data_IF_186309610540
#
_entry.id   IF_186309610540
#
_cell.length_a   1.000
_cell.length_b   1.000
_cell.length_c   1.000
_cell.angle_alpha   90.00
_cell.angle_beta   90.00
_cell.angle_gamma   90.00
#
_symmetry.space_group_name_H-M   'P 1'
#
loop_
_entity.id
_entity.type
_entity.pdbx_description
1 polymer ?
#
# COMPACT_ATOMS: atom_id res chain seq x y z
N UNK A 1 -6.05 -7.65 -12.30
CA UNK A 1 -6.98 -7.53 -10.96
C UNK A 1 -6.46 -5.58 -10.97
N UNK A 2 -7.14 -4.78 -11.21
CA UNK A 2 -6.70 -3.04 -10.39
C UNK A 2 -6.78 -3.19 -9.41
N UNK A 3 -5.35 -2.62 -8.88
CA UNK A 3 -4.98 -1.86 -7.80
C UNK A 3 -5.32 -0.31 -7.59
N UNK A 4 -6.70 -0.29 -7.02
CA UNK A 4 -6.53 0.89 -6.78
C UNK A 4 -6.85 1.74 -5.70
N UNK A 5 -6.79 3.17 -5.38
CA UNK A 5 -6.55 4.03 -4.27
C UNK A 5 -7.93 3.30 -2.89
N UNK A 6 -9.24 2.85 -3.53
CA UNK A 6 -9.70 2.02 -2.08
C UNK A 6 -8.98 0.88 -2.02
N UNK A 7 -8.76 0.17 -2.61
CA UNK A 7 -7.71 -0.79 -2.40
C UNK A 7 -6.72 -0.79 -1.15
N UNK A 8 -5.76 0.32 -1.71
CA UNK A 8 -5.30 1.06 -0.45
C UNK A 8 -5.01 1.21 1.06
N UNK A 9 -6.59 1.81 0.59
CA UNK A 9 -7.23 2.33 1.69
C UNK A 9 -7.66 1.20 2.62
N UNK A 10 -8.21 -0.29 2.13
CA UNK A 10 -8.77 -1.45 2.42
C UNK A 10 -7.40 -1.96 3.41
N UNK A 11 -6.64 -1.54 2.61
CA UNK A 11 -5.39 -2.55 2.93
C UNK A 11 -4.70 -1.92 4.55
N UNK A 12 -4.90 -0.53 4.28
CA UNK A 12 -4.48 0.92 5.57
C UNK A 12 -5.19 0.44 6.64
N UNK A 13 -6.45 0.41 6.46
CA UNK A 13 -7.49 -0.28 7.78
C UNK A 13 -7.08 -1.27 8.31
N UNK A 14 -7.20 -2.28 7.28
CA UNK A 14 -6.63 -3.56 7.89
C UNK A 14 -4.84 -3.42 8.95
N UNK A 15 -4.56 -2.79 8.70
CA UNK A 15 -3.07 -2.59 9.13
C UNK A 15 -3.57 -1.96 10.66
N UNK A 16 -4.04 -1.01 10.49
CA UNK A 16 -5.09 0.04 11.74
C UNK A 16 -5.41 -0.78 12.66
N UNK A 17 -6.52 -1.55 11.98
CA UNK A 17 -6.95 -2.51 12.93
C UNK A 17 -6.14 -3.88 13.58
N UNK A 18 -5.02 -4.00 12.79
CA UNK A 18 -4.08 -4.95 13.50
C UNK A 18 -4.18 -6.20 12.87
N UNK A 19 -5.11 -6.53 11.89
CA UNK A 19 -5.16 -7.62 11.32
C UNK A 19 -4.83 -8.36 10.26
N UNK A 20 -3.59 -7.43 9.43
CA UNK A 20 -2.34 -7.34 8.90
C UNK A 20 -0.95 -6.61 9.71
N UNK A 21 0.11 -7.07 9.80
CA UNK A 21 1.34 -6.51 10.34
C UNK A 21 2.31 -6.11 8.48
N UNK A 22 3.12 -4.88 9.35
CA UNK A 22 4.00 -4.27 8.63
C UNK A 22 4.75 -5.38 7.76
N UNK A 23 4.90 -6.37 7.64
CA UNK A 23 5.57 -7.55 6.64
C UNK A 23 4.55 -7.93 5.88
N UNK A 24 3.53 -8.44 6.36
CA UNK A 24 2.41 -8.38 4.99
C UNK A 24 1.62 -7.25 4.41
N UNK A 25 2.07 -5.69 4.40
CA UNK A 25 1.58 -4.34 3.48
C UNK A 25 3.50 -5.16 2.37
N UNK A 26 4.35 -5.08 3.57
CA UNK A 26 5.76 -5.03 2.38
C UNK A 26 5.57 -6.14 1.53
N UNK A 27 5.00 -7.01 1.81
CA UNK A 27 4.98 -8.42 0.96
C UNK A 27 3.76 -8.02 0.02
N UNK A 28 2.39 -7.46 0.21
CA UNK A 28 1.72 -7.00 -0.63
C UNK A 28 2.54 -6.62 -1.59
N UNK A 29 2.91 -4.91 -1.28
CA UNK A 29 3.28 -4.37 -2.10
C UNK A 29 4.16 -5.30 -3.40
N UNK A 30 5.36 -5.77 -2.50
CA UNK A 30 6.38 -7.12 -3.65
C UNK A 30 5.71 -7.34 -4.43
N UNK A 31 4.44 -8.01 -4.57
CA UNK A 31 3.92 -8.49 -4.86
C UNK A 31 3.21 -8.19 -6.42
N UNK A 32 2.82 -7.22 -6.05
CA UNK A 32 2.12 -6.11 -6.75
C UNK A 32 3.32 -5.58 -8.01
N UNK A 33 4.20 -5.29 -7.35
CA UNK A 33 5.27 -4.51 -8.55
C UNK A 33 6.50 -5.65 -8.78
N UNK A 34 6.37 -6.72 -8.27
CA UNK A 34 7.21 -7.44 -8.55
C UNK A 34 6.65 -8.69 -9.81
N UNK A 35 5.09 -8.89 -9.96
CA UNK A 35 3.93 -9.56 -10.77
C UNK A 35 4.33 -10.07 -12.50
N UNK A 36 5.29 -11.25 -12.23
CA UNK A 36 5.70 -11.58 -13.73
C UNK A 36 4.58 -12.45 -14.31
N UNK A 37 3.34 -12.17 -13.64
CA UNK A 37 2.01 -12.84 -14.80
C UNK A 37 0.95 -12.11 -14.89
N UNK A 38 1.14 -10.70 -14.46
CA UNK A 38 0.90 -9.42 -15.21
C UNK A 38 -0.36 -9.68 -15.05
N UNK A 39 -0.93 -10.14 -13.62
CA UNK A 39 -1.75 -10.59 -12.41
C UNK A 39 -2.96 -9.31 -12.26
N UNK A 40 -1.84 -8.19 -11.93
CA UNK A 40 -1.86 -6.89 -10.80
C UNK A 40 -1.15 -5.73 -11.71
N UNK A 41 -2.50 -4.39 -11.51
CA UNK A 41 -2.09 -3.60 -12.45
C UNK A 41 -2.63 -1.84 -11.56
N UNK A 42 -1.79 -1.58 -11.89
CA UNK A 42 -1.95 -0.02 -10.30
C UNK A 42 -2.63 1.02 -11.16
N UNK A 43 -3.84 1.54 -10.66
CA UNK A 43 -5.04 2.49 -11.17
C UNK A 43 -4.16 3.66 -11.96
N UNK A 44 -3.30 4.15 -10.88
CA UNK A 44 -2.20 5.13 -11.36
C UNK A 44 -1.12 5.29 -10.53
N UNK A 45 -0.12 6.60 -11.21
CA UNK A 45 0.96 6.67 -10.61
C UNK A 45 1.03 6.68 -9.74
N UNK A 46 0.32 7.46 -8.43
CA UNK A 46 -0.07 7.31 -7.33
C UNK A 46 0.30 6.16 -6.65
N UNK A 47 -0.81 5.32 -7.23
CA UNK A 47 -0.73 3.99 -6.77
C UNK A 47 0.55 2.97 -6.45
N UNK A 48 0.86 3.47 -7.90
CA UNK A 48 2.68 2.39 -8.13
C UNK A 48 3.55 3.18 -7.00
N UNK A 49 3.25 4.73 -6.65
CA UNK A 49 4.86 4.78 -6.05
C UNK A 49 4.64 4.58 -4.61
N UNK A 50 3.18 4.87 -3.71
CA UNK A 50 2.88 4.51 -3.21
C UNK A 50 3.66 2.42 -2.83
N UNK A 51 3.06 1.99 -3.47
CA UNK A 51 3.63 0.51 -3.30
C UNK A 51 4.83 0.21 -3.31
N UNK A 52 5.55 1.08 -4.06
CA UNK A 52 7.12 1.13 -4.19
C UNK A 52 7.91 2.14 -3.29
N UNK A 53 7.17 2.61 -2.56
CA UNK A 53 7.43 3.35 -1.21
C UNK A 53 7.83 2.09 0.07
N UNK A 54 6.89 1.13 -0.20
CA UNK A 54 6.37 0.31 0.92
C UNK A 54 7.37 -1.04 0.37
N UNK A 55 7.88 -1.29 -0.95
CA UNK A 55 8.67 -2.27 -0.66
C UNK A 55 10.01 -1.73 -0.85
N UNK A 56 10.43 -0.36 -1.03
CA UNK A 56 11.75 0.28 -0.70
C UNK A 56 11.95 0.23 0.76
N UNK A 57 13.15 -0.64 1.17
CA UNK A 57 13.77 -0.69 2.51
C UNK A 57 14.28 1.25 3.22
N UNK A 58 14.68 1.46 2.43
CA UNK A 58 14.60 3.01 2.89
C UNK A 58 13.52 3.36 3.42
N UNK A 59 12.46 3.57 3.00
CA UNK A 59 11.03 4.26 3.20
C UNK A 59 10.02 3.12 4.27
N UNK A 60 10.60 1.94 4.25
CA UNK A 60 10.04 1.06 5.47
C UNK A 60 9.83 1.64 6.76
N UNK A 61 10.80 1.95 7.74
CA UNK A 61 10.43 2.66 8.65
C UNK A 61 9.41 3.89 8.72
N UNK A 62 9.05 4.10 7.54
CA UNK A 62 7.36 5.17 7.68
C UNK A 62 6.09 3.81 7.95
N UNK A 63 6.30 2.93 7.52
CA UNK A 63 5.17 1.77 7.98
C UNK A 63 5.10 1.46 9.41
N UNK A 64 4.40 2.26 9.82
CA UNK A 64 3.87 2.65 11.63
C UNK A 64 2.45 3.02 11.50
N UNK A 65 1.96 2.70 12.66
CA UNK A 65 0.18 3.10 12.69
C UNK A 65 -0.02 4.48 12.15
N UNK A 66 1.07 5.18 12.67
CA UNK A 66 0.94 6.83 12.31
C UNK A 66 1.14 7.17 10.99
N UNK A 67 2.41 6.87 10.30
CA UNK A 67 2.44 6.69 8.87
C UNK A 67 1.30 6.31 8.42
N UNK A 68 0.82 5.30 8.47
CA UNK A 68 -0.39 4.42 7.95
C UNK A 68 -1.48 5.28 7.75
N UNK A 69 -1.83 5.77 9.26
CA UNK A 69 -2.87 6.84 9.38
C UNK A 69 -2.91 8.06 8.35
N UNK A 70 -1.60 8.31 8.12
CA UNK A 70 -1.59 9.19 7.88
C UNK A 70 -1.75 9.53 6.13
N UNK A 71 -1.66 8.27 5.50
CA UNK A 71 -1.33 8.46 4.13
C UNK A 71 -3.27 7.46 4.32
N UNK A 72 -3.88 6.86 4.95
CA UNK A 72 -5.27 6.50 4.80
C UNK A 72 -6.16 7.29 4.43
N UNK A 73 -6.02 8.71 5.61
CA UNK A 73 -6.66 9.72 5.64
C UNK A 73 -6.21 10.96 4.38
N UNK A 74 -4.52 10.99 3.28
CA UNK A 74 -4.84 11.47 2.52
C UNK A 74 -5.38 11.06 1.78
N UNK A 75 -5.59 9.67 0.99
CA UNK A 75 -6.44 9.04 0.42
C UNK A 75 -8.00 9.16 0.33
N UNK A 76 -8.47 9.25 1.42
CA UNK A 76 -9.69 9.37 1.65
C UNK A 76 -9.61 10.59 1.36
N UNK A 77 -9.41 11.81 0.83
CA UNK A 77 -9.30 13.44 0.78
C UNK A 77 -9.28 13.84 -0.69
N UNK A 78 -8.95 12.82 -1.59
CA UNK A 78 -8.23 13.02 -2.69
C UNK A 78 -9.85 12.44 -3.66
N UNK A 79 -11.02 12.55 -3.21
CA UNK A 79 -12.04 12.19 -4.33
C UNK A 79 -11.87 12.91 -5.71
#
# INVERSE_FOLDING_TARGET
MIITKKELIKICDRFLSEEVNKDELIHFARTVMFDDEDRYECEDELVEEILSQWDNKKSQHKINKTGIKLLRNILSEMN
#
